data_IF_925282276991
#
_entry.id   IF_925282276991
#
_cell.length_a   1.000
_cell.length_b   1.000
_cell.length_c   1.000
_cell.angle_alpha   90.00
_cell.angle_beta   90.00
_cell.angle_gamma   90.00
#
_symmetry.space_group_name_H-M   'P 1'
#
loop_
_entity.id
_entity.type
_entity.pdbx_description
1 polymer ?
#
# COMPACT_ATOMS: atom_id res chain seq x y z
N UNK A 1 25.59 -50.91 -22.71
CA UNK A 1 25.32 -50.30 -24.39
C UNK A 1 24.93 -49.03 -23.52
N UNK A 2 26.34 -48.09 -23.27
CA UNK A 2 25.66 -46.60 -22.64
C UNK A 2 25.43 -45.78 -24.45
N UNK A 3 24.15 -45.44 -24.25
CA UNK A 3 23.61 -44.45 -25.60
C UNK A 3 24.17 -43.12 -25.41
N UNK A 4 25.21 -42.60 -26.65
CA UNK A 4 25.62 -40.90 -25.89
C UNK A 4 23.77 -39.97 -25.36
N UNK A 5 24.49 -38.94 -24.86
CA UNK A 5 23.52 -37.86 -24.21
C UNK A 5 22.03 -37.36 -25.30
N UNK A 6 23.10 -37.46 -27.12
CA UNK A 6 22.49 -36.64 -27.93
C UNK A 6 21.67 -37.26 -28.64
N UNK A 7 21.71 -38.85 -28.31
CA UNK A 7 20.74 -39.67 -29.55
C UNK A 7 19.16 -39.84 -28.78
N UNK A 8 19.41 -39.59 -26.72
CA UNK A 8 18.23 -39.79 -26.24
C UNK A 8 17.39 -38.37 -26.58
N UNK A 9 18.44 -37.39 -26.12
CA UNK A 9 17.88 -35.83 -26.14
C UNK A 9 16.86 -36.06 -27.96
N UNK A 10 17.30 -36.55 -29.03
CA UNK A 10 16.77 -36.23 -29.95
C UNK A 10 15.66 -37.19 -30.19
N UNK A 11 15.73 -38.29 -29.52
CA UNK A 11 14.61 -39.69 -29.38
C UNK A 11 13.31 -38.90 -28.69
N UNK A 12 13.91 -38.20 -27.53
CA UNK A 12 12.93 -37.51 -26.38
C UNK A 12 11.82 -36.22 -27.36
N UNK A 13 13.02 -35.45 -28.13
CA UNK A 13 11.96 -34.43 -29.40
C UNK A 13 11.30 -34.73 -30.41
N UNK A 14 11.35 -36.28 -30.34
CA UNK A 14 10.54 -36.86 -30.86
C UNK A 14 9.24 -37.40 -30.84
N UNK A 15 9.12 -37.90 -29.60
CA UNK A 15 8.55 -38.45 -28.65
C UNK A 15 6.86 -37.59 -28.65
N UNK A 16 6.04 -38.43 -29.19
CA UNK A 16 4.57 -38.20 -29.26
C UNK A 16 3.58 -38.54 -28.37
N UNK A 17 4.27 -39.60 -27.56
CA UNK A 17 3.01 -40.21 -26.39
C UNK A 17 3.12 -38.93 -25.12
N UNK A 18 3.62 -37.70 -25.55
CA UNK A 18 2.48 -36.77 -24.06
C UNK A 18 2.29 -35.47 -25.09
N UNK A 19 1.27 -35.80 -26.32
CA UNK A 19 0.53 -34.62 -26.85
C UNK A 19 -0.67 -34.39 -26.07
N UNK A 20 -1.23 -35.61 -25.50
CA UNK A 20 -2.74 -35.04 -25.07
C UNK A 20 -2.43 -34.66 -23.39
N UNK A 21 -1.22 -34.28 -22.93
CA UNK A 21 -1.07 -33.22 -21.68
C UNK A 21 -0.69 -32.07 -22.18
N UNK A 22 0.06 -32.22 -22.92
CA UNK A 22 0.54 -30.68 -23.71
C UNK A 22 -0.50 -29.43 -24.10
N UNK A 23 -1.93 -29.96 -23.88
CA UNK A 23 -2.67 -28.38 -23.85
C UNK A 23 -2.61 -27.87 -22.13
N UNK A 24 -3.06 -29.30 -21.18
CA UNK A 24 -2.97 -29.14 -19.83
C UNK A 24 -1.71 -28.19 -19.64
N UNK A 25 -0.54 -28.48 -19.83
CA UNK A 25 0.45 -27.95 -19.42
C UNK A 25 0.86 -26.75 -19.84
N UNK A 26 -0.13 -26.12 -20.62
CA UNK A 26 0.19 -24.64 -21.10
C UNK A 26 -1.16 -23.74 -20.61
N UNK A 27 -2.51 -24.36 -20.99
CA UNK A 27 -3.73 -23.61 -20.90
C UNK A 27 -3.14 -23.44 -19.06
N UNK A 28 -2.98 -24.67 -18.09
CA UNK A 28 -2.98 -24.12 -16.85
C UNK A 28 -2.66 -23.26 -16.07
N UNK A 29 -1.21 -23.07 -16.54
CA UNK A 29 -0.36 -22.19 -15.75
C UNK A 29 -0.44 -21.05 -16.31
N UNK A 30 -1.29 -20.95 -17.40
CA UNK A 30 -2.21 -19.31 -17.84
C UNK A 30 -3.33 -19.18 -17.22
N UNK A 31 -4.03 -19.97 -16.77
CA UNK A 31 -5.39 -19.60 -16.15
C UNK A 31 -4.95 -19.53 -14.78
N UNK A 32 -3.77 -20.18 -14.05
CA UNK A 32 -3.46 -19.89 -12.54
C UNK A 32 -2.68 -18.35 -12.58
N UNK A 33 -1.88 -17.95 -13.57
CA UNK A 33 -1.42 -16.38 -13.42
C UNK A 33 -2.44 -15.77 -13.11
N UNK A 34 -3.39 -16.00 -14.62
CA UNK A 34 -4.81 -14.61 -14.44
C UNK A 34 -5.32 -15.02 -12.98
N UNK A 35 -5.49 -15.96 -12.37
CA UNK A 35 -6.36 -16.06 -11.17
C UNK A 35 -5.88 -15.34 -10.13
N UNK A 36 -4.04 -15.68 -10.13
CA UNK A 36 -3.18 -15.52 -8.83
C UNK A 36 -3.00 -13.86 -9.05
N UNK A 37 -2.61 -13.12 -10.28
CA UNK A 37 -2.95 -12.02 -9.97
C UNK A 37 -4.16 -11.14 -10.09
N UNK A 38 -5.28 -11.58 -10.28
CA UNK A 38 -7.01 -11.14 -10.11
C UNK A 38 -7.21 -11.29 -8.43
N UNK A 39 -6.48 -12.39 -7.90
CA UNK A 39 -6.49 -12.60 -6.30
C UNK A 39 -5.72 -11.49 -5.46
N UNK A 40 -4.26 -11.52 -6.13
CA UNK A 40 -3.40 -9.93 -5.02
C UNK A 40 -3.70 -9.04 -5.46
N UNK A 41 -4.32 -8.78 -6.91
CA UNK A 41 -4.97 -7.42 -7.00
C UNK A 41 -6.05 -7.05 -6.19
N UNK A 42 -7.10 -7.47 -5.62
CA UNK A 42 -8.36 -8.04 -4.96
C UNK A 42 -7.52 -8.01 -3.55
N UNK A 43 -6.91 -8.67 -3.04
CA UNK A 43 -6.06 -8.28 -1.89
C UNK A 43 -5.64 -6.79 -1.28
N UNK A 44 -4.70 -6.40 -2.65
CA UNK A 44 -4.29 -4.46 -2.64
C UNK A 44 -5.23 -3.83 -2.31
N UNK A 45 -6.60 -4.22 -3.28
CA UNK A 45 -7.45 -3.20 -3.04
C UNK A 45 -8.16 -3.50 -1.93
N UNK A 46 -8.54 -4.49 -1.42
CA UNK A 46 -9.02 -4.97 0.51
C UNK A 46 -7.80 -3.59 1.17
N UNK A 47 -6.64 -4.03 1.18
CA UNK A 47 -5.64 -2.98 1.93
C UNK A 47 -6.23 -1.92 1.91
N UNK A 48 -6.41 -1.30 0.82
CA UNK A 48 -6.39 0.24 0.45
C UNK A 48 -7.94 0.71 0.79
N UNK A 49 -9.11 -0.22 1.20
CA UNK A 49 -10.49 0.06 1.42
C UNK A 49 -10.23 0.31 3.20
N UNK A 50 -9.37 -0.51 3.36
CA UNK A 50 -8.71 -0.43 5.44
C UNK A 50 -8.34 0.59 5.52
N UNK A 51 -7.22 1.23 4.82
CA UNK A 51 -6.22 2.05 5.16
C UNK A 51 -7.81 3.48 4.85
N UNK A 52 -8.00 3.32 3.90
CA UNK A 52 -9.15 4.68 4.08
C UNK A 52 -10.46 4.72 5.12
N UNK A 53 -11.00 3.29 5.45
CA UNK A 53 -11.79 3.36 6.43
C UNK A 53 -11.44 3.64 8.14
N UNK A 54 -9.88 3.24 8.52
CA UNK A 54 -9.25 3.29 10.02
C UNK A 54 -8.71 4.85 9.77
N UNK A 55 -8.32 5.82 8.67
CA UNK A 55 -8.39 7.31 8.86
C UNK A 55 -9.52 7.81 8.40
N UNK A 56 -10.52 7.40 7.82
CA UNK A 56 -11.89 8.23 8.58
C UNK A 56 -12.69 7.95 9.86
N UNK A 57 -11.88 6.73 10.77
CA UNK A 57 -12.12 6.36 11.97
C UNK A 57 -11.26 7.11 12.73
N UNK A 58 -10.23 7.56 12.69
CA UNK A 58 -9.26 7.67 13.50
C UNK A 58 -9.45 9.63 13.42
N UNK A 59 -9.84 10.23 12.52
CA UNK A 59 -10.76 11.68 11.64
C UNK A 59 -11.96 11.95 12.65
N UNK A 60 -12.14 10.78 13.06
CA UNK A 60 -13.31 10.89 13.68
C UNK A 60 -12.95 11.49 15.38
N UNK A 61 -11.92 10.11 15.72
CA UNK A 61 -11.15 10.30 17.34
C UNK A 61 -10.61 12.19 17.32
N UNK A 62 -9.91 12.25 16.41
CA UNK A 62 -9.73 13.68 16.46
C UNK A 62 -10.54 14.50 16.12
N UNK A 63 -11.45 14.93 15.65
CA UNK A 63 -12.36 16.28 15.97
C UNK A 63 -13.20 15.94 17.04
N UNK A 64 -13.17 15.08 17.81
CA UNK A 64 -13.98 14.60 19.69
C UNK A 64 -13.02 14.86 20.91
N UNK A 65 -11.35 14.67 20.29
CA UNK A 65 -10.74 15.11 21.11
C UNK A 65 -9.55 15.84 21.09
N UNK A 66 -10.14 16.83 20.94
CA UNK A 66 -9.49 18.38 20.45
C UNK A 66 -8.22 18.65 21.72
N UNK A 67 -7.31 18.61 21.39
CA UNK A 67 -6.05 19.15 22.73
C UNK A 67 -5.55 17.75 23.50
N UNK A 68 -6.60 16.68 23.67
CA UNK A 68 -5.94 15.51 23.88
C UNK A 68 -4.79 14.72 23.21
N UNK A 69 -4.88 14.93 21.59
CA UNK A 69 -3.91 13.82 20.43
C UNK A 69 -3.08 15.05 20.07
N UNK A 70 -2.13 15.06 21.14
CA UNK A 70 -0.77 15.89 20.48
C UNK A 70 0.29 15.38 19.21
N UNK A 71 -0.19 14.30 19.57
CA UNK A 71 1.10 13.36 18.80
C UNK A 71 0.93 12.19 17.86
N UNK A 72 1.79 12.30 16.76
CA UNK A 72 1.46 11.96 15.82
C UNK A 72 1.65 9.91 16.07
N UNK A 73 2.50 9.26 16.73
CA UNK A 73 2.95 8.61 17.39
C UNK A 73 1.06 7.57 17.78
N UNK A 74 0.76 8.17 18.83
CA UNK A 74 -1.13 8.01 19.40
C UNK A 74 -1.24 7.81 18.48
N UNK A 75 -1.86 8.73 17.32
CA UNK A 75 -2.75 8.26 16.15
C UNK A 75 -2.31 7.07 15.64
N UNK A 76 -0.78 6.78 14.93
CA UNK A 76 -0.38 5.69 14.17
C UNK A 76 -0.87 4.46 15.15
N UNK A 77 -0.67 4.31 16.19
CA UNK A 77 -0.90 3.50 17.25
C UNK A 77 -2.67 2.82 17.34
N UNK A 78 -3.03 4.01 17.44
CA UNK A 78 -4.68 3.76 17.51
C UNK A 78 -4.90 3.46 15.83
N UNK A 79 -4.56 3.62 15.17
CA UNK A 79 -4.78 3.09 13.36
C UNK A 79 -4.21 1.84 13.18
N UNK A 80 -3.27 1.44 13.82
CA UNK A 80 -2.73 0.56 13.88
C UNK A 80 -3.04 -0.74 14.73
N UNK A 81 -4.02 -0.65 15.74
CA UNK A 81 -4.50 -1.19 16.72
C UNK A 81 -6.24 -1.83 15.83
N UNK A 82 -6.57 -0.89 15.20
CA UNK A 82 -7.89 -0.99 14.47
C UNK A 82 -7.51 -1.72 12.85
N UNK A 83 -6.30 -1.56 12.80
CA UNK A 83 -5.87 -2.40 11.27
C UNK A 83 -5.06 -3.22 11.40
N UNK A 84 -5.53 -5.05 11.69
CA UNK A 84 -4.53 -5.74 11.70
C UNK A 84 -4.74 -6.68 10.22
N UNK A 85 -5.16 -5.97 8.93
CA UNK A 85 -5.11 -6.26 7.81
C UNK A 85 -3.43 -5.53 7.09
N UNK A 86 -3.26 -5.15 7.71
CA UNK A 86 -1.83 -3.94 7.26
C UNK A 86 -0.73 -4.83 8.19
N UNK A 87 -0.06 -5.31 7.41
CA UNK A 87 1.26 -6.22 8.24
C UNK A 87 2.35 -4.58 8.41
N UNK A 88 3.50 -5.08 9.32
CA UNK A 88 3.69 -3.83 9.72
C UNK A 88 3.89 -2.82 10.21
N UNK A 89 2.26 -2.05 10.24
CA UNK A 89 1.31 -1.03 10.39
C UNK A 89 2.39 0.11 11.27
N UNK A 90 2.46 -0.44 12.64
CA UNK A 90 3.69 0.61 12.74
C UNK A 90 4.78 1.07 12.73
N UNK A 91 6.04 -0.20 11.55
CA UNK A 91 6.79 0.46 11.17
C UNK A 91 6.76 1.06 9.97
N UNK A 92 5.94 1.08 9.27
CA UNK A 92 5.59 1.08 7.52
C UNK A 92 4.33 2.24 7.31
N UNK A 93 4.09 2.88 8.02
CA UNK A 93 2.90 3.97 8.46
C UNK A 93 3.36 4.76 8.53
N UNK A 94 3.52 6.07 7.57
CA UNK A 94 3.56 7.70 7.82
C UNK A 94 2.75 8.34 8.26
N UNK A 95 2.32 9.27 9.04
CA UNK A 95 1.28 10.15 9.03
C UNK A 95 1.47 11.34 9.04
N UNK A 96 1.16 12.45 8.01
CA UNK A 96 0.99 13.99 8.24
C UNK A 96 -0.30 14.22 8.70
N UNK A 97 -0.30 15.29 9.32
CA UNK A 97 -1.17 16.35 9.90
C UNK A 97 -0.67 17.68 9.60
N UNK A 98 -1.68 18.41 9.29
CA UNK A 98 -1.50 19.97 8.28
C UNK A 98 -2.55 20.97 8.70
N UNK A 99 -2.25 22.22 8.88
CA UNK A 99 -3.10 22.93 8.71
C UNK A 99 -3.08 23.58 7.35
N UNK A 100 -4.37 23.99 6.58
CA UNK A 100 -4.32 24.36 5.29
C UNK A 100 -5.21 25.91 5.27
N UNK A 101 -4.82 26.84 5.03
CA UNK A 101 -4.94 27.60 4.33
C UNK A 101 -6.10 28.33 3.59
N UNK A 102 -7.37 28.77 4.01
CA UNK A 102 -8.41 28.78 3.94
C UNK A 102 -8.84 29.97 2.67
N UNK A 103 -8.36 30.93 2.43
CA UNK A 103 -7.83 31.87 1.29
C UNK A 103 -7.26 30.99 0.16
N UNK A 104 -6.03 31.03 0.22
CA UNK A 104 -5.49 30.33 -0.54
C UNK A 104 -5.43 28.55 -0.99
N UNK A 105 -5.98 27.88 -0.32
CA UNK A 105 -5.84 26.30 -0.67
C UNK A 105 -4.50 25.88 -1.11
N UNK A 106 -3.10 26.26 -0.71
CA UNK A 106 -2.76 25.70 -0.87
C UNK A 106 -2.23 24.26 -0.30
N UNK A 107 -2.44 23.61 -1.49
CA UNK A 107 -2.23 21.81 -1.29
C UNK A 107 -0.64 21.43 -1.23
N UNK A 108 -0.56 20.66 -0.36
CA UNK A 108 1.32 20.51 -0.18
C UNK A 108 1.37 19.04 -1.31
N UNK A 109 2.73 19.14 -1.98
CA UNK A 109 2.59 17.32 -3.06
C UNK A 109 2.55 16.64 -2.14
N UNK A 110 2.60 15.59 -2.67
CA UNK A 110 2.24 14.50 -2.10
C UNK A 110 3.44 13.41 -2.13
N UNK A 111 4.53 13.56 -2.70
CA UNK A 111 5.91 13.14 -3.02
C UNK A 111 6.68 12.62 -1.43
N UNK A 112 6.42 13.77 -0.83
CA UNK A 112 7.07 14.14 0.42
C UNK A 112 6.01 13.14 1.73
N UNK A 113 5.41 12.47 1.51
CA UNK A 113 4.79 11.92 2.47
C UNK A 113 4.69 10.60 2.67
N UNK A 114 5.71 9.90 1.69
CA UNK A 114 5.99 8.79 1.00
C UNK A 114 7.07 8.44 0.71
N UNK A 115 7.88 9.29 1.49
CA UNK A 115 9.70 9.46 1.53
C UNK A 115 10.47 8.63 1.52
N UNK A 116 9.97 7.78 2.84
CA UNK A 116 10.71 6.40 2.77
C UNK A 116 10.35 5.28 3.41
N UNK A 117 10.50 3.92 3.90
CA UNK A 117 10.41 2.94 4.60
C UNK A 117 10.74 3.28 6.06
N UNK A 118 10.49 2.74 6.98
CA UNK A 118 11.13 2.55 8.63
C UNK A 118 11.68 4.16 9.24
N UNK A 119 12.65 4.25 9.85
CA UNK A 119 13.86 5.01 10.30
C UNK A 119 14.22 5.73 9.66
N UNK A 120 13.98 5.49 7.77
CA UNK A 120 14.37 6.29 6.90
C UNK A 120 13.56 7.42 6.17
N UNK A 121 12.10 7.29 6.66
CA UNK A 121 11.39 8.56 6.87
C UNK A 121 12.14 9.70 7.33
N UNK A 122 12.34 10.52 6.00
CA UNK A 122 12.65 11.95 6.25
C UNK A 122 11.01 12.56 6.45
N UNK A 123 10.92 12.21 8.14
CA UNK A 123 9.42 13.09 8.22
C UNK A 123 10.48 14.70 8.32
N UNK A 124 10.25 15.31 6.87
CA UNK A 124 10.23 16.60 6.38
C UNK A 124 10.01 17.26 7.51
N UNK A 125 11.08 18.23 8.18
CA UNK A 125 11.12 18.98 9.37
C UNK A 125 9.79 19.98 9.66
N UNK A 126 9.11 20.20 8.36
CA UNK A 126 7.84 20.94 8.19
C UNK A 126 6.84 20.12 8.70
N UNK A 127 6.72 18.80 8.43
CA UNK A 127 5.92 17.37 8.76
C UNK A 127 5.15 17.77 10.52
N UNK A 128 5.52 18.96 11.49
CA UNK A 128 5.72 18.79 12.43
C UNK A 128 3.81 18.98 12.28
N UNK A 129 3.58 17.70 13.46
CA UNK A 129 2.39 17.05 13.91
C UNK A 129 1.42 18.79 14.18
N UNK A 130 0.67 19.19 13.38
CA UNK A 130 -0.22 20.59 13.97
C UNK A 130 -1.76 20.43 14.01
N UNK A 131 -1.93 19.91 15.24
CA UNK A 131 -3.39 20.09 15.81
C UNK A 131 -4.64 21.03 15.23
N UNK A 132 -4.09 22.68 15.04
CA UNK A 132 -5.00 23.14 14.59
C UNK A 132 -5.62 24.29 15.33
N UNK A 133 -6.16 25.34 15.09
CA UNK A 133 -6.97 25.90 16.09
C UNK A 133 -8.38 25.23 15.60
N UNK A 134 -9.24 26.38 16.36
CA UNK A 134 -11.05 25.72 16.18
C UNK A 134 -10.93 27.06 14.93
N UNK A 135 -11.89 26.36 14.31
CA UNK A 135 -12.43 26.73 12.63
C UNK A 135 -11.39 26.70 11.49
N UNK A 136 -9.87 25.85 12.03
CA UNK A 136 -9.16 25.86 10.80
C UNK A 136 -9.03 24.44 10.30
N UNK A 137 -9.01 24.56 8.61
CA UNK A 137 -8.84 23.08 8.22
C UNK A 137 -7.94 22.45 8.38
N UNK A 138 -8.13 21.04 8.38
CA UNK A 138 -6.62 20.20 8.65
C UNK A 138 -6.66 19.31 7.56
N UNK A 139 -5.68 19.16 6.98
CA UNK A 139 -5.60 18.04 6.03
C UNK A 139 -4.62 16.33 6.63
N UNK A 140 -5.53 15.57 7.21
CA UNK A 140 -4.55 14.52 7.22
C UNK A 140 -4.61 13.59 5.82
N UNK A 141 -2.82 13.16 5.95
CA UNK A 141 -2.60 12.33 4.97
C UNK A 141 -1.69 11.39 5.68
N UNK A 142 -1.96 9.84 5.29
CA UNK A 142 -1.00 8.62 5.09
C UNK A 142 -0.48 7.81 4.21
N UNK A 143 0.73 7.40 4.26
CA UNK A 143 1.14 6.98 3.37
C UNK A 143 1.65 5.02 4.32
N UNK A 144 0.75 4.25 3.52
CA UNK A 144 1.64 2.76 3.96
C UNK A 144 2.35 2.34 2.53
N UNK A 145 4.07 1.60 2.89
CA UNK A 145 4.72 1.17 2.01
C UNK A 145 4.36 -0.24 2.26
N UNK A 146 3.87 -1.07 0.99
CA UNK A 146 3.75 -2.79 1.16
C UNK A 146 4.34 -3.39 0.09
N UNK A 147 4.89 -4.76 0.72
CA UNK A 147 5.42 -5.64 -0.54
C UNK A 147 4.36 -6.57 -0.71
N UNK A 148 4.28 -6.61 -2.17
CA UNK A 148 3.51 -7.74 -2.86
C UNK A 148 4.09 -9.06 -2.60
N UNK A 149 2.56 -9.79 -2.33
CA UNK A 149 2.65 -11.15 -2.22
C UNK A 149 3.16 -12.02 -3.20
N UNK A 150 3.17 -11.77 -4.47
CA UNK A 150 3.63 -12.22 -5.63
C UNK A 150 4.43 -11.34 -6.60
N UNK A 151 5.49 -11.89 -8.05
CA UNK A 151 5.02 -10.49 -8.60
C UNK A 151 4.39 -10.35 -10.09
N UNK A 152 3.41 -11.38 -9.48
CA UNK A 152 2.08 -11.35 -10.93
C UNK A 152 1.42 -9.91 -11.34
N UNK A 153 1.30 -9.25 -10.27
CA UNK A 153 0.19 -7.94 -10.15
C UNK A 153 1.26 -7.05 -11.05
N UNK A 154 2.13 -7.05 -11.45
CA UNK A 154 3.21 -6.41 -12.19
C UNK A 154 3.09 -6.38 -13.61
N UNK A 155 2.15 -6.70 -14.32
CA UNK A 155 2.00 -7.43 -15.56
C UNK A 155 0.76 -6.77 -16.03
N UNK A 156 -0.39 -5.97 -15.17
CA UNK A 156 -1.67 -5.40 -15.46
C UNK A 156 -1.53 -4.14 -14.76
N UNK A 157 -0.77 -3.87 -13.51
CA UNK A 157 -1.18 -2.56 -12.78
C UNK A 157 0.10 -2.07 -12.44
N UNK A 158 0.61 -0.46 -13.55
CA UNK A 158 1.51 -0.06 -13.56
C UNK A 158 1.18 0.82 -11.94
N UNK A 159 1.02 0.63 -10.61
CA UNK A 159 1.14 1.12 -9.75
C UNK A 159 2.16 1.83 -9.48
N UNK A 160 2.23 2.62 -9.00
CA UNK A 160 3.61 3.71 -8.15
C UNK A 160 4.26 3.12 -7.26
N UNK A 161 6.05 2.86 -7.85
CA UNK A 161 6.55 1.91 -6.91
C UNK A 161 7.83 2.85 -6.31
N UNK A 162 8.12 2.56 -5.08
CA UNK A 162 9.80 3.24 -4.47
C UNK A 162 10.69 2.49 -5.14
N UNK A 163 11.53 3.19 -4.89
CA UNK A 163 12.82 2.55 -5.27
C UNK A 163 13.43 0.83 -4.63
N UNK A 164 12.65 1.06 -3.20
CA UNK A 164 12.69 -0.40 -2.66
C UNK A 164 11.63 -1.63 -3.56
N UNK A 165 11.08 -1.37 -4.28
CA UNK A 165 10.29 -1.92 -5.28
C UNK A 165 8.41 -2.48 -4.83
N UNK A 166 8.18 -1.34 -3.58
CA UNK A 166 7.18 -1.76 -2.92
C UNK A 166 5.84 -1.13 -3.99
N UNK A 167 4.76 -1.05 -3.16
CA UNK A 167 3.59 0.00 -3.68
C UNK A 167 3.23 0.99 -2.37
N UNK A 168 2.82 1.71 -2.91
CA UNK A 168 2.38 2.92 -2.16
C UNK A 168 1.27 3.03 -1.89
N UNK A 169 0.66 3.01 -0.56
CA UNK A 169 -0.81 3.44 -0.43
C UNK A 169 -0.77 4.08 0.37
N UNK A 170 -1.99 5.31 -0.30
CA UNK A 170 -1.89 6.62 0.34
C UNK A 170 -3.99 6.45 0.48
N UNK A 171 -3.84 7.49 1.50
CA UNK A 171 -5.30 7.93 1.89
C UNK A 171 -5.13 9.19 2.37
N UNK A 172 -6.18 10.36 2.20
CA UNK A 172 -5.88 11.52 2.34
C UNK A 172 -7.31 12.18 2.78
N UNK A 173 -7.56 12.71 4.04
CA UNK A 173 -8.88 13.42 4.39
C UNK A 173 -8.53 14.71 4.90
N UNK A 174 -9.63 15.60 4.83
CA UNK A 174 -9.90 17.55 5.33
C UNK A 174 -11.26 17.49 6.24
N UNK A 175 -10.58 17.80 7.25
CA UNK A 175 -11.67 18.20 8.22
C UNK A 175 -11.45 19.27 8.57
N UNK A 176 -12.25 20.20 9.48
CA UNK A 176 -12.56 20.99 10.25
C UNK A 176 -12.35 20.91 11.42
N UNK A 177 -11.59 21.29 12.26
CA UNK A 177 -11.87 21.19 13.90
C UNK A 177 -13.36 22.27 14.67
N UNK A 178 -14.00 21.55 14.94
CA UNK A 178 -15.73 22.16 15.47
C UNK A 178 -15.10 23.02 16.50
N UNK A 179 -15.53 24.59 16.76
CA UNK A 179 -15.53 25.20 17.85
C UNK A 179 -16.24 24.23 18.80
N UNK A 180 -15.85 24.75 20.20
CA UNK A 180 -16.84 23.94 21.40
C UNK A 180 -17.78 24.87 21.67
#
# INVERSE_FOLDING_TARGET
>A
MEMPLRDRLREFWRDETATATLELVIVFPLLLIVFIASFETALILTRQVFLERTLDMSVRVLRLAQGVVTDADTVRDTMCANTRMLPNCATLLTIDLQVIDRDSYDMPSNDEVCAGRGNDTVIAPDNEFQVGADNDFLLIRTCLIVDRIVPFSGFGLNLTRDDSGGLHMMASTIFVNEPD
#
